data_IF_321587033480
#
_entry.id   IF_321587033480
#
_cell.length_a   1.000
_cell.length_b   1.000
_cell.length_c   1.000
_cell.angle_alpha   90.00
_cell.angle_beta   90.00
_cell.angle_gamma   90.00
#
_symmetry.space_group_name_H-M   'P 1'
#
loop_
_entity.id
_entity.type
_entity.pdbx_description
1 polymer ?
#
# COMPACT_ATOMS: atom_id res chain seq x y z
N UNK A 1 -20.79 6.47 -22.51
CA UNK A 1 -19.64 5.67 -21.55
C UNK A 1 -21.18 4.86 -20.38
N UNK A 2 -20.95 4.18 -19.98
CA UNK A 2 -21.96 3.86 -18.84
C UNK A 2 -21.60 4.42 -17.62
N UNK A 3 -22.63 4.57 -16.77
CA UNK A 3 -22.48 5.13 -15.63
C UNK A 3 -22.20 4.42 -14.10
N UNK A 4 -20.47 4.72 -13.66
CA UNK A 4 -20.37 4.06 -12.99
C UNK A 4 -21.18 4.30 -11.73
N UNK A 5 -21.47 2.82 -11.11
CA UNK A 5 -21.97 2.72 -9.88
C UNK A 5 -21.05 3.68 -8.27
N UNK A 6 -21.45 4.44 -8.02
CA UNK A 6 -21.26 4.68 -6.69
C UNK A 6 -20.66 3.23 -5.85
N UNK A 7 -19.76 2.90 -5.23
CA UNK A 7 -19.76 1.88 -4.10
C UNK A 7 -20.35 2.07 -3.10
N UNK A 8 -21.41 1.33 -2.79
CA UNK A 8 -21.78 1.08 -1.19
C UNK A 8 -20.80 1.41 0.00
N UNK A 9 -21.44 1.83 1.16
CA UNK A 9 -20.78 1.84 2.39
C UNK A 9 -20.88 0.74 3.13
N UNK A 10 -19.71 0.20 3.78
CA UNK A 10 -20.05 -1.41 4.32
C UNK A 10 -21.06 -1.38 5.65
N UNK A 11 -21.44 -2.16 5.69
CA UNK A 11 -22.68 -2.44 6.42
C UNK A 11 -22.48 -2.27 7.79
N UNK A 12 -21.12 -2.07 8.25
CA UNK A 12 -20.65 -1.89 9.54
C UNK A 12 -20.57 0.21 9.93
N UNK A 13 -20.44 0.44 8.45
CA UNK A 13 -20.47 1.98 8.76
C UNK A 13 -22.19 2.77 8.84
N UNK A 14 -22.80 1.90 7.88
CA UNK A 14 -24.01 2.46 7.85
C UNK A 14 -24.86 0.87 7.27
N UNK A 15 -26.01 0.27 8.65
CA UNK A 15 -26.70 -0.96 8.47
C UNK A 15 -27.49 -0.16 7.86
N UNK A 16 -28.35 0.66 7.20
CA UNK A 16 -29.79 0.55 6.39
C UNK A 16 -29.58 0.04 5.09
N UNK A 17 -28.03 -0.11 4.88
CA UNK A 17 -27.78 -0.51 3.60
C UNK A 17 -27.89 -2.47 3.51
N UNK A 18 -28.11 -3.05 4.66
CA UNK A 18 -28.62 -4.37 4.71
C UNK A 18 -30.17 -4.54 3.81
N UNK A 19 -30.61 -3.46 4.27
CA UNK A 19 -32.28 -3.29 3.90
C UNK A 19 -32.76 -3.10 2.33
N UNK A 20 -31.55 -2.79 2.20
CA UNK A 20 -31.77 -1.92 0.47
C UNK A 20 -32.19 -3.38 -0.68
N UNK A 21 -33.33 -3.15 -1.23
CA UNK A 21 -33.73 -4.26 -2.27
C UNK A 21 -32.89 -4.55 -3.19
N UNK A 22 -31.92 -3.75 -3.88
CA UNK A 22 -31.19 -4.12 -5.07
C UNK A 22 -29.90 -4.52 -4.33
N UNK A 23 -29.76 -6.03 -5.12
CA UNK A 23 -28.63 -6.33 -4.62
C UNK A 23 -27.39 -6.66 -5.95
N UNK A 24 -26.80 -5.36 -5.56
CA UNK A 24 -25.86 -5.29 -6.53
C UNK A 24 -24.28 -6.28 -6.46
N UNK A 25 -24.63 -6.91 -7.09
CA UNK A 25 -23.02 -7.55 -6.84
C UNK A 25 -22.18 -7.00 -8.56
N UNK A 26 -20.84 -6.03 -7.99
CA UNK A 26 -20.52 -5.65 -8.90
C UNK A 26 -18.79 -6.06 -8.60
N UNK A 27 -17.99 -6.66 -9.71
CA UNK A 27 -16.33 -6.65 -9.11
C UNK A 27 -15.48 -5.94 -9.27
N UNK A 28 -16.01 -4.07 -9.29
CA UNK A 28 -15.23 -3.20 -8.96
C UNK A 28 -15.51 -2.76 -7.56
N UNK A 29 -16.43 -2.56 -7.12
CA UNK A 29 -16.81 -2.68 -5.71
C UNK A 29 -16.47 -3.92 -4.60
N UNK A 30 -15.60 -3.76 -3.93
CA UNK A 30 -15.34 -5.25 -2.93
C UNK A 30 -16.32 -4.82 -1.66
N UNK A 31 -16.84 -3.74 -1.62
CA UNK A 31 -17.66 -3.34 -0.24
C UNK A 31 -19.54 -4.20 -0.60
N UNK A 32 -19.69 -3.78 -2.08
CA UNK A 32 -20.74 -3.94 -2.53
C UNK A 32 -21.02 -5.58 -2.31
N UNK A 33 -19.71 -6.64 -2.94
CA UNK A 33 -19.58 -8.01 -2.57
C UNK A 33 -19.72 -8.31 -1.41
N UNK A 34 -19.25 -7.76 -0.22
CA UNK A 34 -19.62 -8.33 1.36
C UNK A 34 -20.60 -7.91 2.13
N UNK A 35 -21.55 -6.64 1.36
CA UNK A 35 -23.03 -6.27 1.67
C UNK A 35 -23.56 -7.03 1.27
N UNK A 36 -23.54 -7.86 -0.10
CA UNK A 36 -24.30 -8.89 -1.08
C UNK A 36 -24.19 -10.34 -0.25
N UNK A 37 -23.14 -10.54 0.44
CA UNK A 37 -22.97 -11.70 0.91
C UNK A 37 -23.54 -12.02 2.50
N UNK A 38 -23.10 -10.58 2.90
CA UNK A 38 -23.53 -10.58 4.45
C UNK A 38 -25.50 -10.22 4.19
N UNK A 39 -26.50 -9.74 3.60
CA UNK A 39 -27.58 -9.98 3.12
C UNK A 39 -28.08 -11.52 2.48
N UNK A 40 -27.39 -11.94 1.80
CA UNK A 40 -27.57 -13.68 1.23
C UNK A 40 -27.40 -14.31 2.61
N UNK A 41 -26.18 -14.41 3.58
CA UNK A 41 -26.41 -15.23 4.58
C UNK A 41 -27.48 -14.84 5.80
N UNK A 42 -28.01 -13.61 5.73
CA UNK A 42 -29.14 -13.55 6.74
C UNK A 42 -30.01 -14.15 6.17
N UNK A 43 -30.48 -14.05 4.94
CA UNK A 43 -32.03 -14.55 4.50
C UNK A 43 -31.94 -16.31 4.55
N UNK A 44 -30.16 -16.72 4.45
CA UNK A 44 -30.33 -18.02 4.71
C UNK A 44 -30.79 -18.68 5.69
N UNK A 45 -30.05 -18.04 7.07
CA UNK A 45 -30.61 -17.74 8.50
C UNK A 45 -32.30 -18.32 8.85
N UNK A 46 -32.39 -17.15 8.02
CA UNK A 46 -34.04 -16.90 8.20
C UNK A 46 -34.84 -18.11 7.72
N UNK A 47 -34.51 -17.95 6.56
CA UNK A 47 -35.28 -19.52 5.43
C UNK A 47 -34.60 -20.90 6.55
N UNK A 48 -34.00 -20.75 7.01
CA UNK A 48 -33.23 -22.14 7.35
C UNK A 48 -34.06 -22.19 8.80
N UNK A 49 -34.54 -21.29 9.53
CA UNK A 49 -35.50 -21.00 10.95
C UNK A 49 -36.22 -21.94 10.47
N UNK A 50 -37.45 -20.98 9.61
CA UNK A 50 -38.69 -21.33 9.32
C UNK A 50 -38.76 -22.86 8.88
N UNK A 51 -37.71 -23.77 7.85
CA UNK A 51 -37.26 -25.15 7.62
C UNK A 51 -37.15 -25.64 8.47
N UNK A 52 -36.82 -25.28 9.71
CA UNK A 52 -36.18 -26.12 11.05
C UNK A 52 -37.63 -27.40 11.39
N UNK A 53 -38.82 -26.90 11.43
CA UNK A 53 -39.75 -27.57 11.91
C UNK A 53 -40.25 -28.84 10.82
N UNK A 54 -39.67 -28.53 9.64
CA UNK A 54 -39.76 -29.96 8.74
C UNK A 54 -38.45 -30.94 8.53
N UNK A 55 -37.70 -30.44 8.93
CA UNK A 55 -36.31 -31.14 8.54
C UNK A 55 -35.34 -31.65 9.85
N UNK A 56 -35.53 -30.77 10.73
CA UNK A 56 -34.89 -31.45 11.80
C UNK A 56 -33.79 -30.60 12.38
N UNK A 57 -33.36 -30.35 13.13
CA UNK A 57 -32.29 -29.30 13.62
C UNK A 57 -30.42 -29.69 13.27
N UNK A 58 -30.37 -31.25 12.73
CA UNK A 58 -29.10 -31.91 12.24
C UNK A 58 -29.22 -31.63 11.14
N UNK A 59 -30.16 -31.17 9.90
CA UNK A 59 -30.00 -30.99 8.74
C UNK A 59 -29.82 -29.62 8.21
N UNK A 60 -29.88 -28.51 9.46
CA UNK A 60 -30.23 -27.20 8.69
C UNK A 60 -28.34 -26.89 9.43
N UNK A 61 -28.24 -27.45 9.95
CA UNK A 61 -26.57 -27.44 10.40
C UNK A 61 -25.68 -27.96 9.21
N UNK A 62 -26.31 -29.08 8.66
CA UNK A 62 -25.31 -29.61 7.65
C UNK A 62 -25.25 -28.47 6.42
N UNK A 63 -26.77 -28.28 6.01
CA UNK A 63 -26.82 -26.88 5.24
C UNK A 63 -25.89 -26.04 4.94
N UNK A 64 -25.97 -25.17 6.62
CA UNK A 64 -25.27 -24.39 6.66
C UNK A 64 -23.49 -24.76 6.74
N UNK A 65 -23.21 -25.57 7.21
CA UNK A 65 -21.92 -25.86 6.94
C UNK A 65 -21.19 -26.14 5.44
N UNK A 66 -22.26 -26.90 4.46
CA UNK A 66 -21.86 -26.45 3.30
C UNK A 66 -21.79 -25.33 2.79
N UNK A 67 -22.61 -24.23 2.64
CA UNK A 67 -22.86 -22.60 2.12
C UNK A 67 -21.38 -21.72 2.56
N UNK A 68 -20.80 -22.67 3.96
CA UNK A 68 -19.78 -21.95 5.06
C UNK A 68 -17.94 -22.59 3.95
N UNK A 69 -18.67 -23.46 3.62
CA UNK A 69 -17.14 -23.94 2.60
C UNK A 69 -17.49 -24.05 1.22
N UNK A 70 -18.56 -23.77 0.42
CA UNK A 70 -18.47 -23.75 -0.60
C UNK A 70 -18.06 -21.77 -0.91
N UNK A 71 -18.38 -20.75 0.14
CA UNK A 71 -17.73 -19.91 0.45
C UNK A 71 -16.57 -19.64 0.80
N UNK A 72 -15.84 -20.51 1.30
CA UNK A 72 -14.38 -20.40 1.18
C UNK A 72 -13.42 -20.73 0.18
N UNK A 73 -14.22 -21.51 -0.55
CA UNK A 73 -14.01 -22.13 -1.89
C UNK A 73 -13.83 -21.28 -2.77
N UNK A 74 -15.11 -20.04 -2.78
CA UNK A 74 -15.41 -19.40 -3.97
C UNK A 74 -14.21 -17.67 -3.74
N UNK A 75 -13.62 -17.53 -2.16
CA UNK A 75 -12.63 -16.77 -1.74
C UNK A 75 -11.28 -17.49 -2.25
N UNK A 76 -10.87 -18.65 -1.99
CA UNK A 76 -10.03 -19.26 -2.21
C UNK A 76 -10.21 -19.24 -3.86
N UNK A 77 -11.14 -19.72 -4.65
CA UNK A 77 -10.59 -19.29 -6.08
C UNK A 77 -10.84 -17.77 -7.03
N UNK A 78 -10.76 -16.43 -5.43
CA UNK A 78 -11.01 -15.25 -5.81
C UNK A 78 -9.44 -14.92 -6.21
N UNK A 79 -8.89 -15.11 -4.74
CA UNK A 79 -7.48 -14.81 -4.27
C UNK A 79 -6.62 -15.45 -4.99
N UNK A 80 -6.26 -16.78 -5.54
CA UNK A 80 -5.66 -17.72 -5.98
C UNK A 80 -5.22 -17.48 -7.56
N UNK A 81 -6.38 -16.61 -7.82
CA UNK A 81 -5.93 -16.05 -9.55
C UNK A 81 -5.52 -14.61 -9.68
N UNK A 82 -5.50 -13.72 -8.37
CA UNK A 82 -5.72 -12.59 -8.62
C UNK A 82 -3.89 -12.13 -7.89
N UNK A 83 -3.18 -13.23 -7.34
CA UNK A 83 -1.76 -13.57 -7.47
C UNK A 83 -1.16 -13.60 -8.38
N UNK A 84 -1.96 -14.36 -9.57
CA UNK A 84 -1.26 -15.09 -10.75
C UNK A 84 -1.03 -13.92 -11.87
N UNK A 85 -1.83 -13.19 -11.85
CA UNK A 85 -2.12 -12.23 -13.10
C UNK A 85 -1.52 -10.88 -12.44
N UNK A 86 -0.72 -10.41 -11.37
CA UNK A 86 0.53 -9.65 -11.20
C UNK A 86 1.44 -10.12 -12.00
N UNK A 87 1.80 -11.63 -12.36
CA UNK A 87 3.19 -12.05 -13.08
C UNK A 87 2.56 -12.10 -14.44
N UNK A 88 2.58 -11.23 -15.32
CA UNK A 88 2.54 -10.86 -16.55
C UNK A 88 2.57 -8.91 -16.62
N UNK A 89 3.89 -8.86 -16.63
CA UNK A 89 4.40 -7.45 -16.93
C UNK A 89 5.26 -7.82 -18.26
N UNK A 90 3.71 -7.14 -19.39
CA UNK A 90 4.23 -6.80 -20.49
C UNK A 90 5.00 -5.50 -20.85
N UNK A 91 6.75 -5.60 -20.82
CA UNK A 91 7.57 -4.54 -21.54
C UNK A 91 6.52 -3.91 -22.04
N UNK A 92 6.35 -2.80 -22.30
CA UNK A 92 6.08 -1.94 -22.81
C UNK A 92 7.35 -0.76 -22.80
N UNK A 93 7.92 -0.92 -23.47
CA UNK A 93 9.29 -0.16 -23.38
C UNK A 93 8.89 1.99 -23.17
N UNK A 94 8.65 2.10 -22.56
CA UNK A 94 8.26 3.82 -22.16
C UNK A 94 9.12 4.72 -23.00
N UNK A 95 9.74 5.06 -24.39
CA UNK A 95 10.01 5.59 -25.42
C UNK A 95 9.11 6.63 -25.81
N UNK A 96 8.53 6.95 -25.09
CA UNK A 96 7.81 8.11 -25.93
C UNK A 96 8.25 9.49 -25.66
N UNK A 97 9.11 10.02 -26.96
CA UNK A 97 9.33 11.00 -27.09
C UNK A 97 8.14 11.72 -26.56
N UNK A 98 9.01 13.13 -25.84
CA UNK A 98 7.90 14.01 -25.49
C UNK A 98 7.17 14.92 -26.95
N UNK A 99 5.90 14.70 -26.41
CA UNK A 99 5.04 15.83 -27.84
C UNK A 99 4.57 16.88 -26.34
N UNK A 100 4.83 17.82 -26.40
CA UNK A 100 4.92 18.95 -26.01
C UNK A 100 3.49 19.57 -25.90
N UNK A 101 2.65 19.29 -24.98
CA UNK A 101 1.31 20.15 -24.17
C UNK A 101 1.72 21.69 -23.62
N UNK A 102 1.61 22.07 -24.43
CA UNK A 102 1.64 23.86 -23.46
C UNK A 102 0.82 24.36 -22.32
N UNK A 103 0.10 23.45 -21.68
CA UNK A 103 -0.50 24.22 -20.83
C UNK A 103 -1.05 23.06 -19.27
N UNK A 104 -0.04 22.89 -18.84
CA UNK A 104 -0.13 22.46 -17.62
C UNK A 104 0.28 22.87 -16.75
N UNK A 105 -0.78 23.78 -15.36
CA UNK A 105 -0.38 24.16 -14.50
C UNK A 105 1.22 23.54 -13.38
N UNK A 106 1.60 24.59 -12.60
CA UNK A 106 2.96 24.65 -12.23
C UNK A 106 2.65 23.57 -10.62
N UNK A 107 2.96 22.05 -10.90
CA UNK A 107 2.76 21.15 -9.60
C UNK A 107 4.15 21.46 -8.50
N UNK A 108 3.36 22.28 -7.65
CA UNK A 108 4.53 22.28 -6.65
C UNK A 108 6.01 21.98 -6.52
N UNK A 109 6.54 22.85 -6.28
CA UNK A 109 8.47 22.78 -6.17
C UNK A 109 8.87 21.65 -5.23
N UNK A 110 7.86 20.77 -4.83
CA UNK A 110 8.38 19.53 -3.74
C UNK A 110 8.21 18.63 -4.79
N UNK A 111 8.77 17.20 -4.64
CA UNK A 111 8.17 16.33 -4.73
C UNK A 111 8.11 15.61 -2.87
N UNK A 112 7.07 16.36 -2.36
CA UNK A 112 6.32 15.18 -1.44
C UNK A 112 6.13 14.00 -1.95
N UNK A 113 7.21 13.09 -1.11
CA UNK A 113 7.26 11.23 -1.40
C UNK A 113 5.49 11.23 -1.59
N UNK A 114 5.36 11.68 -2.90
CA UNK A 114 4.14 11.18 -3.15
C UNK A 114 3.69 9.85 -4.07
N UNK A 115 4.14 8.89 -2.79
CA UNK A 115 3.52 7.61 -2.92
C UNK A 115 2.85 7.36 -4.51
N UNK A 116 3.35 7.04 -5.25
CA UNK A 116 2.81 6.53 -6.46
C UNK A 116 2.45 5.14 -6.41
N UNK A 117 1.01 5.05 -6.40
CA UNK A 117 0.44 3.68 -6.38
C UNK A 117 0.97 2.38 -5.64
N UNK A 118 0.34 2.19 -4.53
CA UNK A 118 0.69 1.01 -3.95
C UNK A 118 2.14 0.30 -4.05
N UNK A 119 3.39 1.01 -3.27
CA UNK A 119 4.44 0.83 -3.61
C UNK A 119 4.37 -0.66 -2.62
N UNK A 120 5.00 -1.52 -2.93
CA UNK A 120 5.48 -2.74 -2.32
C UNK A 120 6.58 -1.71 -1.38
N UNK A 121 5.96 -2.17 -0.34
CA UNK A 121 7.35 -1.83 0.86
C UNK A 121 8.12 -2.89 1.74
N UNK A 122 8.70 -3.12 2.01
CA UNK A 122 9.31 -4.01 2.74
C UNK A 122 9.15 -3.98 3.39
N UNK A 123 8.69 -4.66 5.24
CA UNK A 123 7.83 -5.05 6.22
C UNK A 123 8.78 -5.14 7.08
N UNK A 124 8.96 -4.75 8.42
CA UNK A 124 9.83 -5.47 9.29
C UNK A 124 9.93 -7.38 9.51
N UNK A 125 10.81 -8.04 8.75
CA UNK A 125 10.43 -9.67 9.85
C UNK A 125 11.42 -10.46 10.54
N UNK A 126 11.26 -11.09 11.67
CA UNK A 126 11.87 -11.57 12.47
C UNK A 126 13.31 -12.05 12.14
N UNK A 127 13.79 -12.73 10.98
CA UNK A 127 15.32 -12.51 10.37
C UNK A 127 15.44 -10.86 10.14
N UNK A 128 15.05 -9.87 9.64
CA UNK A 128 15.61 -8.52 9.05
C UNK A 128 14.35 -7.14 9.91
N UNK A 129 14.73 -7.65 10.91
CA UNK A 129 13.73 -6.73 12.11
C UNK A 129 13.83 -5.06 11.39
N UNK A 130 15.60 -4.82 11.14
CA UNK A 130 15.21 -3.57 10.69
C UNK A 130 15.33 -3.19 9.18
N UNK A 131 14.98 -4.34 8.39
CA UNK A 131 14.46 -3.93 7.00
C UNK A 131 16.00 -3.61 6.04
N UNK A 132 17.18 -4.15 6.69
CA UNK A 132 18.48 -3.66 6.39
C UNK A 132 18.96 -4.07 5.46
N UNK A 133 19.01 -3.60 4.11
CA UNK A 133 20.06 -4.98 3.14
C UNK A 133 20.86 -5.56 3.50
N UNK A 134 20.40 -6.97 3.24
CA UNK A 134 21.41 -8.17 3.41
C UNK A 134 21.84 -8.97 2.85
N UNK A 135 23.45 -9.75 2.66
CA UNK A 135 24.16 -9.72 1.57
C UNK A 135 23.55 -11.48 1.04
N UNK A 136 22.60 -11.57 1.53
CA UNK A 136 21.43 -12.83 0.26
C UNK A 136 20.34 -12.05 -0.21
N UNK A 137 19.37 -11.16 0.34
CA UNK A 137 18.84 -10.15 -0.82
C UNK A 137 19.54 -9.74 -1.70
N UNK A 138 20.78 -9.49 -1.49
CA UNK A 138 21.70 -9.00 -2.94
C UNK A 138 21.80 -10.42 -4.37
N UNK A 139 21.60 -10.90 -3.78
CA UNK A 139 21.79 -12.72 -4.74
C UNK A 139 20.47 -12.80 -5.19
N UNK A 140 19.50 -13.26 -4.04
CA UNK A 140 18.20 -13.75 -4.21
C UNK A 140 16.93 -13.06 -4.26
N UNK A 141 17.01 -11.85 -3.94
CA UNK A 141 16.31 -10.72 -4.46
C UNK A 141 16.87 -9.14 -4.62
N UNK A 142 16.89 -9.27 -6.04
CA UNK A 142 17.57 -8.58 -6.68
C UNK A 142 16.92 -6.85 -7.23
N UNK A 143 15.58 -7.43 -7.00
CA UNK A 143 14.67 -6.03 -6.95
C UNK A 143 13.96 -5.78 -5.72
N UNK A 144 14.51 -6.05 -4.46
CA UNK A 144 14.14 -5.90 -3.37
C UNK A 144 13.34 -4.12 -3.62
N UNK A 145 11.87 -4.55 -2.47
CA UNK A 145 11.45 -2.91 -2.59
C UNK A 145 11.93 -1.76 -1.65
N UNK A 146 12.13 -0.71 -1.61
CA UNK A 146 12.15 0.46 -0.29
C UNK A 146 11.85 -0.03 0.86
N UNK A 147 12.18 -0.04 1.96
CA UNK A 147 11.72 -0.41 3.31
C UNK A 147 10.65 0.85 3.57
N UNK A 148 9.77 0.31 4.53
CA UNK A 148 8.37 0.67 4.98
C UNK A 148 9.52 1.91 5.89
N UNK A 149 8.92 3.35 5.91
CA UNK A 149 9.05 4.04 7.38
C UNK A 149 9.06 3.74 8.66
N UNK A 150 10.21 3.84 9.23
CA UNK A 150 10.22 3.36 10.87
C UNK A 150 9.39 4.26 11.62
N UNK A 151 9.08 5.54 10.67
CA UNK A 151 8.05 6.52 11.44
C UNK A 151 6.88 6.25 11.78
N UNK A 152 6.29 4.93 11.03
CA UNK A 152 4.74 4.42 11.00
C UNK A 152 4.85 3.62 12.32
N UNK A 153 3.89 3.94 12.68
CA UNK A 153 3.85 3.86 14.48
C UNK A 153 3.96 1.52 14.53
N UNK A 154 3.53 1.11 13.50
CA UNK A 154 3.02 -0.61 13.15
C UNK A 154 4.94 -1.12 13.22
N UNK A 155 5.30 -0.36 12.45
CA UNK A 155 7.13 -0.71 12.03
C UNK A 155 7.44 -0.80 13.57
N UNK A 156 7.16 0.52 14.31
CA UNK A 156 8.24 0.57 15.65
C UNK A 156 7.48 -0.93 16.38
N UNK A 157 6.22 -0.88 16.83
CA UNK A 157 5.79 -1.81 17.72
C UNK A 157 6.67 -3.31 17.11
N UNK A 158 6.08 -3.56 15.64
CA UNK A 158 7.15 -4.93 14.95
C UNK A 158 8.06 -5.14 15.30
N UNK A 159 9.03 -4.21 15.45
CA UNK A 159 10.36 -4.17 15.39
C UNK A 159 10.59 -3.96 16.79
N UNK A 160 10.25 -3.61 17.84
CA UNK A 160 10.33 -3.67 19.20
C UNK A 160 9.91 -4.81 19.49
N UNK A 161 9.38 -5.19 18.89
CA UNK A 161 8.92 -7.29 19.30
C UNK A 161 10.04 -7.92 18.89
N UNK A 162 10.03 -7.61 17.26
CA UNK A 162 11.35 -8.86 17.37
C UNK A 162 13.00 -8.42 17.66
N UNK A 163 13.14 -7.59 18.25
CA UNK A 163 14.25 -7.05 18.95
C UNK A 163 14.42 -7.69 20.22
N UNK A 164 13.33 -7.61 21.38
CA UNK A 164 12.92 -8.41 22.03
C UNK A 164 12.96 -9.86 21.99
N UNK A 165 12.84 -10.99 21.43
CA UNK A 165 12.19 -12.09 21.35
C UNK A 165 14.09 -12.87 21.77
N UNK A 166 15.18 -12.07 21.24
CA UNK A 166 16.52 -12.70 20.81
C UNK A 166 16.90 -12.56 22.66
N UNK A 167 16.49 -11.50 23.42
CA UNK A 167 17.53 -11.53 24.73
C UNK A 167 16.44 -11.59 25.66
N UNK A 168 17.35 -12.41 27.10
CA UNK A 168 16.58 -12.06 28.29
C UNK A 168 16.80 -10.28 28.51
N UNK A 169 15.28 -9.87 29.30
CA UNK A 169 15.46 -8.25 29.28
C UNK A 169 15.84 -8.31 30.85
N UNK A 170 16.73 -7.38 31.34
CA UNK A 170 16.64 -7.15 32.95
C UNK A 170 15.53 -6.71 33.19
N UNK A 171 15.10 -7.25 34.38
CA UNK A 171 13.41 -6.43 34.46
C UNK A 171 13.69 -5.32 35.20
N UNK A 172 14.82 -5.03 35.69
CA UNK A 172 15.09 -3.59 36.29
C UNK A 172 15.27 -2.30 35.21
N UNK A 173 15.35 -2.51 34.02
CA UNK A 173 15.49 -2.21 33.10
C UNK A 173 14.69 -1.57 32.09
N UNK A 174 13.75 -0.71 32.62
CA UNK A 174 12.32 -0.10 32.45
C UNK A 174 12.67 0.66 30.53
N UNK A 175 13.59 0.63 30.73
CA UNK A 175 14.16 1.89 29.06
C UNK A 175 14.80 0.65 28.13
N UNK A 176 14.84 -0.04 28.58
CA UNK A 176 15.21 -0.57 27.43
C UNK A 176 17.06 -0.51 26.73
N UNK A 177 17.66 0.62 28.03
CA UNK A 177 18.95 0.93 27.70
C UNK A 177 20.71 -0.22 27.34
N UNK A 178 20.11 -1.13 28.27
CA UNK A 178 21.09 -1.94 28.61
C UNK A 178 21.52 -2.78 27.99
N UNK A 179 20.56 -3.18 26.71
CA UNK A 179 20.99 -4.40 25.74
C UNK A 179 21.61 -3.76 24.60
N UNK A 180 22.06 -2.34 24.22
CA UNK A 180 23.06 -1.96 23.08
C UNK A 180 21.85 -1.51 21.99
N UNK A 181 21.08 -1.79 22.32
CA UNK A 181 19.43 -0.91 21.28
C UNK A 181 20.55 0.24 20.32
N UNK A 182 21.09 0.90 20.88
CA UNK A 182 21.59 3.11 19.93
C UNK A 182 22.64 1.83 18.63
N UNK A 183 22.90 0.55 19.02
CA UNK A 183 23.81 0.45 17.85
C UNK A 183 22.95 -0.37 16.49
N UNK A 184 21.71 -0.78 17.03
CA UNK A 184 20.76 -1.14 15.83
C UNK A 184 20.13 -0.16 15.39
N UNK A 185 20.19 0.09 13.60
CA UNK A 185 19.42 1.19 13.48
C UNK A 185 19.40 0.70 11.85
N UNK A 186 18.44 1.47 11.03
CA UNK A 186 17.65 1.31 9.94
C UNK A 186 18.80 2.02 8.71
N UNK A 187 19.80 1.51 7.85
CA UNK A 187 20.23 2.47 6.72
C UNK A 187 19.25 3.16 6.17
N UNK A 188 19.76 4.18 5.50
CA UNK A 188 19.27 5.15 4.55
C UNK A 188 18.89 4.71 3.17
N UNK A 189 19.07 3.73 2.81
CA UNK A 189 19.77 2.88 1.41
C UNK A 189 19.13 1.90 2.21
N UNK A 190 17.85 1.13 2.09
CA UNK A 190 17.07 -0.14 1.73
C UNK A 190 16.69 -0.96 0.59
N UNK A 191 16.77 -0.03 -0.99
CA UNK A 191 16.95 -0.64 -1.88
C UNK A 191 17.47 -1.60 -2.96
N UNK A 192 17.11 -1.98 -3.56
CA UNK A 192 18.48 -3.06 -4.37
C UNK A 192 17.62 -2.99 -5.70
N UNK A 193 18.49 -1.61 -7.06
CA UNK A 193 19.07 -1.16 -6.80
C UNK A 193 19.24 0.06 -5.81
N UNK A 194 20.28 0.76 -5.64
CA UNK A 194 20.25 1.99 -4.28
C UNK A 194 19.02 2.74 -5.84
N UNK A 195 18.65 3.79 -4.92
CA UNK A 195 18.00 4.88 -5.56
C UNK A 195 18.88 6.10 -6.23
N UNK A 196 19.52 6.03 -7.12
CA UNK A 196 20.88 7.27 -7.39
C UNK A 196 19.92 8.04 -8.28
N UNK A 197 18.57 7.73 -8.71
CA UNK A 197 17.42 8.69 -9.62
C UNK A 197 17.06 10.04 -8.85
N UNK A 198 16.64 9.34 -7.27
CA UNK A 198 15.68 10.36 -6.55
C UNK A 198 17.27 11.34 -6.29
N UNK A 199 18.21 10.69 -5.47
CA UNK A 199 19.11 11.07 -5.35
C UNK A 199 19.73 12.33 -6.08
N UNK A 200 19.86 11.86 -7.55
CA UNK A 200 20.90 13.05 -8.40
C UNK A 200 19.43 14.18 -8.29
N UNK A 201 18.14 13.98 -8.92
CA UNK A 201 17.23 14.54 -8.69
C UNK A 201 16.87 15.49 -8.06
N UNK A 202 17.56 14.74 -6.44
CA UNK A 202 17.62 16.03 -5.40
C UNK A 202 18.53 17.04 -5.21
N UNK A 203 19.63 16.35 -5.67
CA UNK A 203 20.64 17.75 -6.24
C UNK A 203 20.72 18.23 -7.14
N UNK A 204 20.23 17.96 -8.02
CA UNK A 204 20.38 18.81 -9.16
C UNK A 204 18.95 19.05 -10.08
N UNK A 205 18.27 18.72 -9.74
CA UNK A 205 16.69 19.19 -10.25
C UNK A 205 16.40 20.41 -10.03
N UNK A 206 16.33 21.41 -10.73
CA UNK A 206 15.83 22.54 -10.66
C UNK A 206 14.39 22.71 -10.93
N UNK A 207 13.29 23.11 -10.26
CA UNK A 207 11.97 22.73 -10.55
C UNK A 207 11.71 23.34 -11.67
N UNK A 208 11.02 23.05 -12.65
CA UNK A 208 10.51 23.87 -13.62
C UNK A 208 11.57 24.13 -14.72
N UNK A 209 11.17 24.76 -15.51
CA UNK A 209 11.75 24.99 -17.12
C UNK A 209 13.16 26.09 -16.45
N UNK A 210 14.73 25.55 -16.60
CA UNK A 210 15.28 26.39 -17.09
C UNK A 210 15.67 27.53 -17.78
N UNK A 211 16.06 29.03 -17.55
CA UNK A 211 16.24 29.92 -18.19
C UNK A 211 16.80 29.60 -19.70
N UNK A 212 17.67 28.50 -19.29
CA UNK A 212 17.95 28.05 -20.97
C UNK A 212 17.01 26.94 -21.68
N UNK A 213 16.28 26.68 -21.20
CA UNK A 213 14.95 26.33 -21.76
C UNK A 213 13.74 26.84 -22.33
N UNK A 214 14.30 28.02 -22.14
CA UNK A 214 12.81 28.82 -22.64
C UNK A 214 12.40 29.67 -21.75
N UNK A 215 12.35 29.16 -20.19
CA UNK A 215 11.59 29.95 -19.45
C UNK A 215 12.56 31.33 -19.06
N UNK A 216 11.45 32.28 -19.48
CA UNK A 216 11.73 33.80 -19.70
C UNK A 216 12.22 34.55 -18.06
N UNK A 217 11.07 34.20 -17.39
CA UNK A 217 10.54 34.63 -15.79
C UNK A 217 12.29 33.78 -14.90
N UNK A 218 12.86 32.89 -15.00
CA UNK A 218 13.75 32.10 -14.12
C UNK A 218 15.32 33.18 -14.91
N UNK A 219 14.74 33.95 -16.02
CA UNK A 219 15.73 34.32 -16.39
C UNK A 219 16.70 35.78 -15.03
N UNK A 220 17.79 35.94 -14.42
CA UNK A 220 18.34 37.05 -13.45
C UNK A 220 18.93 38.01 -14.64
N UNK A 221 18.73 39.40 -15.18
CA UNK A 221 20.08 39.94 -16.10
C UNK A 221 20.80 40.47 -14.37
N UNK A 222 22.28 39.70 -14.58
CA UNK A 222 23.43 40.48 -13.91
C UNK A 222 24.52 39.00 -13.82
N UNK A 223 25.58 39.98 -13.15
CA UNK A 223 27.08 38.84 -12.85
C UNK A 223 26.87 38.51 -11.39
N UNK A 224 25.69 38.55 -10.66
CA UNK A 224 25.36 38.75 -9.28
C UNK A 224 25.42 37.01 -8.92
N UNK A 225 26.49 35.98 -9.71
CA UNK A 225 25.82 34.49 -9.08
C UNK A 225 24.35 34.50 -9.65
N UNK A 226 24.44 32.91 -9.59
CA UNK A 226 22.74 32.16 -10.06
C UNK A 226 22.70 31.87 -8.22
N UNK A 227 21.42 32.41 -8.36
CA UNK A 227 20.45 32.17 -7.29
C UNK A 227 20.32 30.56 -7.41
N UNK A 228 20.58 29.97 -5.90
CA UNK A 228 20.13 28.25 -6.31
C UNK A 228 19.27 28.40 -6.24
N UNK A 229 18.32 27.35 -7.18
CA UNK A 229 16.44 27.40 -7.05
C UNK A 229 16.05 26.87 -5.87
N UNK A 230 17.03 25.56 -5.57
CA UNK A 230 16.62 25.10 -3.92
C UNK A 230 16.23 25.92 -3.07
N UNK A 231 17.39 26.98 -2.57
CA UNK A 231 17.53 28.10 -1.47
C UNK A 231 16.41 28.89 -1.35
N UNK A 232 16.12 29.27 -2.93
CA UNK A 232 15.37 30.59 -2.93
C UNK A 232 13.55 30.59 -2.96
N UNK A 233 13.12 29.44 -2.81
CA UNK A 233 11.70 29.22 -2.57
C UNK A 233 11.07 29.45 -1.48
N UNK A 234 10.57 30.78 -1.62
CA UNK A 234 9.78 31.05 -0.17
C UNK A 234 8.89 29.75 0.31
N UNK A 235 9.06 29.39 1.69
CA UNK A 235 7.67 27.97 2.33
C UNK A 235 6.95 28.57 1.96
#
# INVERSE_FOLDING_TARGET
>A
MPDSCPCEKLWIEDSSVLMKKNILVDDVCESNNINAFTRASILALILGFILTPMVGIGAFGIILLILILLYHRWIFAKIYPFQKSVIKDDKKENFEGSSIRPDLKEESAFPIISTPAATFLTKPTANNPFMNVLLDEITYNPNRPVADPIVHPMNQIILDEYFRVQWNSDPTDVFGRTQGQRQFYTMPSSSIPNDQGSYQNWLYLIPGKTCKEGNGKACIPGTQGAVVPSLSSPN
#
